data_IF_116850346926
#
_entry.id   IF_116850346926
#
_cell.length_a   1.000
_cell.length_b   1.000
_cell.length_c   1.000
_cell.angle_alpha   90.00
_cell.angle_beta   90.00
_cell.angle_gamma   90.00
#
_symmetry.space_group_name_H-M   'P 1'
#
loop_
_entity.id
_entity.type
_entity.pdbx_description
1 polymer ?
#
# COMPACT_ATOMS: atom_id res chain seq x y z
N UNK A 1 -33.75 -7.38 69.92
CA UNK A 1 -33.81 -8.03 68.89
C UNK A 1 -33.25 -7.53 67.92
N UNK A 2 -32.55 -7.68 66.99
CA UNK A 2 -31.87 -7.00 65.90
C UNK A 2 -32.76 -8.09 64.19
N UNK A 3 -32.73 -7.34 63.55
CA UNK A 3 -32.94 -7.63 61.81
C UNK A 3 -31.56 -8.29 61.21
N UNK A 4 -32.26 -9.98 61.23
CA UNK A 4 -30.90 -10.27 60.54
C UNK A 4 -31.58 -11.25 59.25
N UNK A 5 -32.38 -10.77 58.46
CA UNK A 5 -32.63 -11.29 57.33
C UNK A 5 -32.51 -10.54 55.59
N UNK A 6 -31.85 -9.10 55.98
CA UNK A 6 -32.17 -8.77 54.55
C UNK A 6 -31.00 -8.15 54.21
N UNK A 7 -29.84 -9.19 54.57
CA UNK A 7 -28.64 -8.77 53.76
C UNK A 7 -27.69 -10.10 52.61
N UNK A 8 -28.67 -11.14 52.04
CA UNK A 8 -28.92 -12.03 51.20
C UNK A 8 -29.47 -11.62 50.15
N UNK A 9 -28.36 -11.87 49.02
CA UNK A 9 -29.23 -11.56 47.41
C UNK A 9 -29.25 -10.56 46.96
N UNK A 10 -28.25 -9.42 46.83
CA UNK A 10 -28.16 -8.66 45.49
C UNK A 10 -27.70 -9.11 44.20
N UNK A 11 -28.47 -9.14 43.55
CA UNK A 11 -27.62 -10.23 41.93
C UNK A 11 -26.74 -9.18 41.39
N UNK A 12 -25.25 -10.22 41.78
CA UNK A 12 -24.01 -9.25 40.78
C UNK A 12 -24.65 -8.36 39.55
N UNK A 13 -24.53 -7.30 39.09
CA UNK A 13 -24.56 -6.78 38.09
C UNK A 13 -23.33 -7.28 37.11
N UNK A 14 -23.15 -7.65 36.10
CA UNK A 14 -22.15 -7.63 35.68
C UNK A 14 -21.56 -6.49 35.05
N UNK A 15 -20.20 -6.87 35.38
CA UNK A 15 -19.02 -5.50 35.32
C UNK A 15 -19.12 -4.83 33.98
N UNK A 16 -18.86 -3.31 34.10
CA UNK A 16 -18.72 -2.88 32.51
C UNK A 16 -17.62 -3.87 31.95
N UNK A 17 -16.57 -4.44 32.49
CA UNK A 17 -15.67 -5.17 31.63
C UNK A 17 -16.11 -6.50 30.77
N UNK A 18 -17.36 -7.15 31.86
CA UNK A 18 -18.34 -8.12 30.98
C UNK A 18 -18.82 -8.20 29.76
N UNK A 19 -19.91 -6.71 29.90
CA UNK A 19 -20.33 -6.06 28.84
C UNK A 19 -19.19 -6.21 27.50
N UNK A 20 -17.68 -4.96 27.54
CA UNK A 20 -16.91 -5.08 26.80
C UNK A 20 -16.32 -6.28 25.96
N UNK A 21 -16.40 -7.51 26.95
CA UNK A 21 -15.52 -8.91 26.63
C UNK A 21 -17.01 -9.11 25.35
N UNK A 22 -18.42 -9.06 25.78
CA UNK A 22 -19.56 -9.42 25.21
C UNK A 22 -19.66 -8.92 23.64
N UNK A 23 -19.06 -7.85 23.48
CA UNK A 23 -19.34 -6.57 22.34
C UNK A 23 -17.84 -7.32 21.46
N UNK A 24 -16.90 -7.89 21.64
CA UNK A 24 -15.47 -8.16 21.14
C UNK A 24 -15.55 -10.08 20.80
N UNK A 25 -16.72 -10.79 20.98
CA UNK A 25 -16.69 -11.84 20.16
C UNK A 25 -17.34 -11.37 18.65
N UNK A 26 -16.69 -11.67 17.61
CA UNK A 26 -16.85 -11.73 16.35
C UNK A 26 -17.64 -12.98 16.06
N UNK A 27 -19.19 -12.89 15.41
CA UNK A 27 -19.88 -13.41 14.59
C UNK A 27 -19.93 -14.13 13.49
N UNK A 28 -18.95 -15.17 13.03
CA UNK A 28 -18.40 -15.77 12.28
C UNK A 28 -17.04 -16.50 11.97
N UNK A 29 -17.24 -17.54 10.63
CA UNK A 29 -15.35 -17.70 10.78
C UNK A 29 -14.43 -16.92 9.88
N UNK A 30 -13.29 -17.10 10.34
CA UNK A 30 -12.40 -15.78 10.00
C UNK A 30 -12.40 -15.93 8.34
N UNK A 31 -12.35 -16.99 7.70
CA UNK A 31 -12.16 -17.04 5.92
C UNK A 31 -13.28 -15.88 5.49
N UNK A 32 -14.55 -16.18 5.22
CA UNK A 32 -15.47 -15.20 4.80
C UNK A 32 -14.97 -13.79 5.30
N UNK A 33 -14.24 -13.64 6.25
CA UNK A 33 -14.08 -12.09 6.30
C UNK A 33 -12.60 -11.36 5.83
N UNK A 34 -12.11 -12.25 5.86
CA UNK A 34 -10.65 -12.51 4.93
C UNK A 34 -10.99 -12.18 3.62
N UNK A 35 -11.80 -12.99 3.21
CA UNK A 35 -12.03 -12.89 1.86
C UNK A 35 -12.62 -11.48 1.39
N UNK A 36 -13.11 -11.09 2.02
CA UNK A 36 -14.20 -9.24 2.08
C UNK A 36 -13.23 -8.53 2.31
N UNK A 37 -12.37 -8.60 3.00
CA UNK A 37 -11.08 -7.90 3.04
C UNK A 37 -10.06 -7.89 2.36
N UNK A 38 -9.97 -8.81 1.89
CA UNK A 38 -9.37 -9.06 -0.16
C UNK A 38 -9.90 -8.41 -0.74
N UNK A 39 -11.13 -8.59 -1.56
CA UNK A 39 -12.14 -7.98 -1.92
C UNK A 39 -11.97 -6.34 -1.54
N UNK A 40 -12.55 -5.65 -0.52
CA UNK A 40 -12.39 -4.09 -0.15
C UNK A 40 -10.54 -3.63 -0.84
N UNK A 41 -9.71 -4.21 -0.21
CA UNK A 41 -8.40 -3.95 -0.96
C UNK A 41 -8.18 -3.75 -2.44
N UNK A 42 -8.77 -4.82 -3.29
CA UNK A 42 -8.75 -4.79 -4.58
C UNK A 42 -9.63 -3.78 -5.18
N UNK A 43 -10.71 -3.21 -4.39
CA UNK A 43 -11.57 -2.27 -4.75
C UNK A 43 -10.54 -0.77 -4.79
N UNK A 44 -9.88 -0.80 -3.20
CA UNK A 44 -9.06 0.48 -3.25
C UNK A 44 -7.61 0.26 -4.27
N UNK A 45 -6.87 -1.04 -4.81
CA UNK A 45 -5.82 -0.74 -5.08
C UNK A 45 -6.44 -0.01 -6.74
N UNK A 46 -7.62 -0.65 -7.17
CA UNK A 46 -8.01 0.17 -8.89
C UNK A 46 -8.22 1.55 -8.10
N UNK A 47 -8.76 1.36 -7.33
CA UNK A 47 -9.20 3.31 -7.32
C UNK A 47 -7.80 4.08 -7.16
N UNK A 48 -6.98 3.78 -6.93
CA UNK A 48 -5.70 4.40 -6.37
C UNK A 48 -4.87 4.10 -8.17
N UNK A 49 -5.20 3.13 -8.68
CA UNK A 49 -4.19 2.92 -10.16
C UNK A 49 -5.53 4.28 -10.83
N UNK A 50 -6.61 4.34 -10.79
CA UNK A 50 -7.54 5.30 -11.59
C UNK A 50 -6.41 6.53 -11.10
N UNK A 51 -6.79 6.96 -10.06
CA UNK A 51 -5.81 8.17 -9.82
C UNK A 51 -4.95 8.92 -10.48
N UNK A 52 -3.76 7.63 -10.24
CA UNK A 52 -2.15 8.01 -10.94
C UNK A 52 -1.84 8.09 -12.08
N UNK A 53 -3.13 7.26 -12.65
CA UNK A 53 -3.38 7.37 -14.52
C UNK A 53 -3.85 8.98 -14.90
N UNK A 54 -4.79 9.21 -13.79
CA UNK A 54 -5.38 11.18 -14.24
C UNK A 54 -4.02 11.71 -14.09
N UNK A 55 -3.28 11.43 -12.70
CA UNK A 55 -2.42 12.32 -12.58
C UNK A 55 -0.98 12.17 -13.29
N UNK A 56 -0.47 10.95 -14.34
CA UNK A 56 0.47 10.89 -15.20
C UNK A 56 -0.22 11.61 -16.87
N UNK A 57 -1.82 12.03 -16.14
CA UNK A 57 -2.26 12.54 -17.77
C UNK A 57 -2.16 13.83 -17.68
N UNK A 58 -2.06 14.65 -16.32
CA UNK A 58 -2.05 15.88 -15.86
C UNK A 58 -0.34 16.24 -16.04
N UNK A 59 0.50 15.56 -15.62
CA UNK A 59 1.96 15.56 -15.78
C UNK A 59 1.91 16.08 -16.82
N UNK A 60 1.90 15.42 -18.15
CA UNK A 60 2.35 15.26 -18.96
C UNK A 60 1.55 16.83 -19.79
N UNK A 61 0.32 16.85 -19.89
CA UNK A 61 -0.09 17.99 -20.49
C UNK A 61 0.49 19.55 -19.55
N UNK A 62 0.90 19.53 -18.44
CA UNK A 62 1.21 20.59 -17.67
C UNK A 62 2.70 20.79 -18.37
N UNK A 63 3.36 19.59 -18.39
CA UNK A 63 4.88 19.53 -18.97
C UNK A 63 5.11 20.18 -20.41
N UNK A 64 3.49 19.58 -21.35
CA UNK A 64 3.64 20.17 -22.90
C UNK A 64 3.32 22.10 -22.57
N UNK A 65 2.84 22.04 -21.70
CA UNK A 65 2.42 23.91 -21.53
C UNK A 65 3.26 24.62 -21.19
N UNK A 66 4.40 24.01 -20.18
CA UNK A 66 5.78 24.67 -20.00
C UNK A 66 6.25 24.41 -21.03
N UNK A 67 6.79 23.54 -22.08
CA UNK A 67 7.67 24.11 -23.21
C UNK A 67 7.30 24.93 -24.06
N UNK A 68 5.48 24.76 -24.79
CA UNK A 68 4.89 26.30 -25.18
C UNK A 68 5.28 27.44 -24.27
N UNK A 69 5.34 27.50 -23.15
CA UNK A 69 5.20 29.23 -22.35
C UNK A 69 7.26 29.33 -22.73
N UNK A 70 8.08 28.07 -22.29
CA UNK A 70 8.96 28.34 -22.27
C UNK A 70 9.83 28.86 -23.66
N UNK A 71 9.27 28.38 -25.14
CA UNK A 71 9.39 28.61 -26.15
C UNK A 71 8.60 29.91 -26.57
N UNK A 72 7.63 30.38 -26.03
CA UNK A 72 6.80 32.06 -26.39
C UNK A 72 7.85 33.15 -25.80
N UNK A 73 9.04 32.85 -24.45
CA UNK A 73 9.82 33.37 -23.55
C UNK A 73 8.84 34.09 -22.53
N UNK A 74 7.67 33.47 -21.76
CA UNK A 74 6.61 33.26 -20.92
C UNK A 74 7.12 32.78 -19.75
N UNK A 75 8.25 33.43 -19.09
CA UNK A 75 8.82 33.28 -18.04
C UNK A 75 7.87 32.70 -16.64
N UNK A 76 6.95 33.70 -17.00
CA UNK A 76 5.75 33.82 -15.92
C UNK A 76 4.72 32.34 -15.55
N UNK A 77 4.56 32.17 -16.78
CA UNK A 77 3.49 30.90 -17.25
C UNK A 77 4.47 29.78 -16.76
N UNK A 78 5.71 29.80 -17.55
CA UNK A 78 6.49 28.04 -16.96
C UNK A 78 6.87 28.69 -16.29
N UNK A 79 7.33 28.98 -15.16
CA UNK A 79 7.37 29.35 -13.31
C UNK A 79 6.43 28.74 -12.80
N UNK A 80 4.92 29.49 -12.97
CA UNK A 80 3.67 29.17 -12.17
C UNK A 80 3.49 27.41 -12.43
N UNK A 81 3.26 26.99 -13.87
CA UNK A 81 3.12 25.85 -14.56
C UNK A 81 4.18 24.75 -13.97
N UNK A 82 5.01 25.17 -13.62
CA UNK A 82 6.71 24.06 -13.26
C UNK A 82 6.01 23.66 -11.66
N UNK A 83 6.08 24.76 -10.96
CA UNK A 83 5.35 25.16 -9.70
C UNK A 83 4.31 23.78 -9.15
N UNK A 84 3.27 24.13 -10.12
CA UNK A 84 1.92 23.28 -10.54
C UNK A 84 2.13 21.43 -10.89
N UNK A 85 3.19 21.58 -11.50
CA UNK A 85 4.12 20.45 -11.92
C UNK A 85 4.55 19.43 -10.51
N UNK A 86 5.65 19.77 -9.82
CA UNK A 86 6.10 19.60 -8.80
C UNK A 86 5.17 19.06 -7.88
N UNK A 87 4.12 19.91 -7.60
CA UNK A 87 3.11 19.29 -6.49
C UNK A 87 2.40 17.79 -6.88
N UNK A 88 1.87 18.24 -8.62
CA UNK A 88 1.64 16.95 -8.65
C UNK A 88 1.86 15.15 -9.01
N UNK A 89 3.60 15.88 -8.51
CA UNK A 89 4.48 14.80 -9.19
C UNK A 89 4.81 13.88 -7.69
N UNK A 90 4.54 15.01 -6.67
CA UNK A 90 4.69 14.95 -5.40
C UNK A 90 3.29 14.22 -4.79
N UNK A 91 2.01 14.57 -5.50
CA UNK A 91 0.90 13.76 -4.95
C UNK A 91 1.09 12.21 -5.62
N UNK A 92 1.07 12.57 -7.15
CA UNK A 92 1.47 11.06 -7.73
C UNK A 92 2.77 9.98 -6.69
N UNK A 93 3.60 10.57 -5.91
CA UNK A 93 4.39 9.56 -5.17
C UNK A 93 4.11 9.76 -3.89
N UNK A 94 3.11 9.51 -3.26
CA UNK A 94 2.27 9.60 -2.11
C UNK A 94 1.24 8.30 -2.52
N UNK A 95 0.32 8.95 -3.51
CA UNK A 95 -0.65 7.66 -4.13
C UNK A 95 0.00 6.24 -4.12
N UNK A 96 1.42 6.73 -5.09
CA UNK A 96 2.35 5.50 -5.28
C UNK A 96 2.39 4.32 -4.62
N UNK A 97 3.40 5.45 -3.57
CA UNK A 97 3.32 4.64 -2.30
C UNK A 97 2.41 3.75 -1.37
N UNK A 98 1.11 4.35 -1.28
CA UNK A 98 0.18 3.86 -0.67
C UNK A 98 -0.48 2.46 -1.50
N UNK A 99 -0.60 2.75 -2.99
CA UNK A 99 -1.05 1.61 -3.33
C UNK A 99 -0.23 0.01 -3.30
N UNK A 100 1.39 0.84 -3.59
CA UNK A 100 2.24 -0.94 -3.44
C UNK A 100 2.03 -1.01 -2.03
N UNK A 101 1.54 -0.11 -0.57
CA UNK A 101 1.41 -0.83 0.60
C UNK A 101 0.43 -1.37 0.77
N UNK A 102 -0.45 -1.20 -0.02
CA UNK A 102 -1.99 -1.66 -0.15
C UNK A 102 -1.99 -3.47 -0.64
N UNK A 103 -1.41 -3.17 -2.12
CA UNK A 103 -1.37 -4.58 -2.66
C UNK A 103 -0.51 -5.47 -1.50
N UNK A 104 0.58 -4.83 -1.22
CA UNK A 104 1.88 -5.75 -0.05
C UNK A 104 0.65 -6.82 1.15
N UNK A 105 -0.10 -6.01 1.87
CA UNK A 105 -1.07 -6.30 2.41
C UNK A 105 -2.19 -7.38 1.56
N UNK A 106 -2.59 -7.24 0.81
CA UNK A 106 -3.71 -8.04 -0.20
C UNK A 106 -2.82 -9.31 -0.43
N UNK A 107 -1.77 -8.91 -0.83
CA UNK A 107 -0.57 -10.69 -1.27
C UNK A 107 -0.58 -11.52 0.05
N UNK A 108 -0.19 -10.84 1.08
CA UNK A 108 -0.17 -11.59 2.68
C UNK A 108 -1.65 -11.79 3.08
N UNK A 109 -2.66 -11.49 2.64
CA UNK A 109 -4.04 -11.90 2.98
C UNK A 109 -4.26 -12.96 2.01
N UNK A 110 -4.00 -12.59 0.74
CA UNK A 110 -4.20 -14.30 -0.05
C UNK A 110 -3.19 -15.19 0.75
N UNK A 111 -1.86 -15.18 0.64
CA UNK A 111 -1.28 -16.18 1.28
C UNK A 111 -2.15 -16.86 2.48
N UNK A 112 -2.34 -15.96 3.37
CA UNK A 112 -3.38 -16.68 4.59
C UNK A 112 -4.41 -17.15 4.11
N UNK A 113 -5.32 -16.57 2.83
CA UNK A 113 -6.24 -17.29 2.93
C UNK A 113 -6.23 -18.92 2.28
N UNK A 114 -4.96 -18.94 1.71
CA UNK A 114 -4.63 -19.88 0.61
C UNK A 114 -4.49 -20.54 1.63
N UNK A 115 -3.33 -20.09 2.60
CA UNK A 115 -2.31 -21.61 3.61
C UNK A 115 -3.08 -21.92 5.00
N UNK A 116 -4.45 -21.42 5.21
CA UNK A 116 -5.26 -21.83 6.11
C UNK A 116 -5.04 -22.07 7.36
N UNK A 117 -4.04 -22.07 7.92
CA UNK A 117 -3.79 -21.63 9.27
C UNK A 117 -2.27 -21.55 10.37
N UNK A 118 -1.68 -20.14 9.74
CA UNK A 118 -0.62 -20.14 10.44
C UNK A 118 -0.44 -18.53 10.66
N UNK A 119 -0.15 -18.16 12.35
CA UNK A 119 -1.38 -16.98 13.30
C UNK A 119 0.37 -16.26 13.35
N UNK A 120 1.31 -16.26 12.75
CA UNK A 120 2.49 -15.69 13.17
C UNK A 120 3.08 -14.13 12.06
N UNK A 121 2.20 -14.06 11.63
CA UNK A 121 2.27 -13.09 10.48
C UNK A 121 1.82 -11.89 10.28
N UNK A 122 0.61 -11.70 10.70
CA UNK A 122 -0.50 -10.54 10.41
C UNK A 122 0.06 -9.15 11.62
N UNK A 123 0.77 -9.09 12.25
CA UNK A 123 1.49 -7.92 12.89
C UNK A 123 1.97 -6.68 12.04
N UNK A 124 2.44 -7.52 11.00
CA UNK A 124 3.82 -6.05 9.59
C UNK A 124 1.84 -5.66 9.45
N UNK A 125 1.36 -5.97 8.82
CA UNK A 125 0.46 -5.65 8.10
C UNK A 125 -0.36 -4.73 8.38
N UNK A 126 -0.81 -4.60 9.73
CA UNK A 126 -1.09 -3.75 10.74
C UNK A 126 -0.88 -2.00 10.82
N UNK A 127 0.58 -2.19 11.22
CA UNK A 127 1.43 -1.63 10.73
C UNK A 127 1.52 -0.48 9.61
N UNK A 128 1.59 -1.30 8.37
CA UNK A 128 1.28 -0.50 7.20
C UNK A 128 0.58 0.29 6.84
N UNK A 129 -1.00 -0.22 7.34
CA UNK A 129 -1.80 0.47 7.44
C UNK A 129 -2.05 1.88 7.80
N UNK A 130 -1.45 1.73 9.37
CA UNK A 130 -1.71 2.80 9.73
C UNK A 130 -0.29 4.14 9.32
N UNK A 131 0.08 3.30 8.48
CA UNK A 131 1.32 4.58 8.23
C UNK A 131 0.40 5.41 6.60
N UNK A 132 -0.41 4.15 5.97
CA UNK A 132 -1.18 4.59 4.87
C UNK A 132 -2.69 5.31 4.83
N UNK A 133 -3.08 5.94 6.74
CA UNK A 133 -3.77 6.35 6.49
C UNK A 133 -3.58 7.97 6.50
N UNK A 134 -1.99 8.38 7.18
CA UNK A 134 -1.96 9.39 7.09
C UNK A 134 -1.32 9.86 5.82
N UNK A 135 -1.25 8.93 4.94
CA UNK A 135 -0.26 9.19 3.84
C UNK A 135 -1.86 9.48 2.42
N UNK A 136 -3.31 8.56 3.07
CA UNK A 136 -3.94 8.99 1.77
C UNK A 136 -5.29 10.33 2.33
N UNK A 137 -5.29 9.77 3.67
CA UNK A 137 -6.35 11.01 4.21
C UNK A 137 -6.32 12.26 3.47
N UNK A 138 -4.76 12.94 3.60
CA UNK A 138 -4.93 14.49 2.55
C UNK A 138 -5.42 14.32 0.84
N UNK A 139 -4.96 13.16 0.26
CA UNK A 139 -5.33 13.19 -1.24
C UNK A 139 -6.36 12.25 -1.47
N UNK A 140 -7.11 11.89 -0.50
CA UNK A 140 -8.26 10.59 -1.11
C UNK A 140 -9.60 10.69 0.01
N UNK A 141 -10.47 11.75 -0.73
CA UNK A 141 -11.62 11.89 -0.02
C UNK A 141 -12.28 10.59 0.79
N UNK A 142 -12.96 10.40 1.61
CA UNK A 142 -13.26 8.90 2.12
C UNK A 142 -12.11 7.77 2.21
N UNK A 143 -11.02 7.96 2.04
CA UNK A 143 -9.90 7.14 2.63
C UNK A 143 -10.02 6.80 3.87
N UNK A 144 -10.14 7.89 5.60
CA UNK A 144 -10.28 7.79 6.20
C UNK A 144 -11.02 6.37 7.01
N UNK A 145 -12.04 6.45 6.31
CA UNK A 145 -13.55 5.77 6.61
C UNK A 145 -13.35 4.13 6.40
N UNK A 146 -12.40 4.12 5.09
CA UNK A 146 -12.07 2.70 4.80
C UNK A 146 -10.96 1.90 5.04
N UNK A 147 -9.98 3.19 4.97
CA UNK A 147 -9.02 2.41 6.18
C UNK A 147 -8.88 2.28 7.54
N UNK A 148 -10.25 2.90 8.30
CA UNK A 148 -10.37 2.90 9.92
C UNK A 148 -11.07 0.91 9.70
N UNK A 149 -12.26 0.61 8.50
CA UNK A 149 -12.74 -0.20 8.26
C UNK A 149 -11.64 -1.49 8.34
N UNK A 150 -10.62 -1.43 7.54
CA UNK A 150 -9.71 -2.50 7.06
C UNK A 150 -8.95 -2.72 8.10
N UNK A 151 -8.81 -1.27 8.60
CA UNK A 151 -7.87 -1.43 10.37
C UNK A 151 -8.76 -2.14 11.68
N UNK A 152 -9.97 -2.53 11.71
CA UNK A 152 -10.81 -2.99 12.59
C UNK A 152 -10.67 -4.37 12.21
N UNK A 153 -10.51 -4.88 10.64
CA UNK A 153 -11.23 -6.03 10.12
C UNK A 153 -9.70 -6.85 10.44
N UNK A 154 -8.45 -6.16 10.29
CA UNK A 154 -7.03 -6.80 10.49
C UNK A 154 -6.94 -7.11 12.30
N UNK A 155 -7.52 -6.09 12.58
CA UNK A 155 -7.21 -6.26 14.52
C UNK A 155 -8.42 -7.19 15.03
N UNK A 156 -9.15 -7.53 14.49
CA UNK A 156 -9.95 -8.58 14.67
C UNK A 156 -9.43 -9.85 14.17
N UNK A 157 -8.35 -9.70 13.09
CA UNK A 157 -7.45 -10.77 12.62
C UNK A 157 -6.83 -11.58 13.93
N UNK A 158 -6.53 -10.46 14.22
CA UNK A 158 -5.10 -10.20 14.95
C UNK A 158 -5.81 -11.08 16.26
N UNK A 159 -6.87 -10.82 16.88
CA UNK A 159 -6.96 -10.94 18.12
C UNK A 159 -7.51 -12.40 17.95
N UNK A 160 -8.18 -13.10 17.08
CA UNK A 160 -8.34 -14.32 16.69
C UNK A 160 -7.60 -15.54 16.65
N UNK A 161 -6.26 -14.56 16.28
CA UNK A 161 -5.09 -15.10 16.14
C UNK A 161 -4.17 -15.65 17.13
N UNK A 162 -3.96 -14.12 17.79
CA UNK A 162 -3.26 -14.31 19.17
C UNK A 162 -3.88 -15.51 20.21
N UNK A 163 -5.37 -15.71 20.11
CA UNK A 163 -5.93 -16.64 20.95
C UNK A 163 -5.37 -18.00 20.86
N UNK A 164 -5.16 -18.04 19.91
CA UNK A 164 -4.34 -19.58 19.38
C UNK A 164 -3.15 -19.99 18.95
N UNK A 165 -2.31 -19.35 19.71
CA UNK A 165 -0.85 -19.47 19.78
C UNK A 165 0.02 -18.72 20.60
N UNK A 166 0.61 -19.30 21.15
CA UNK A 166 1.72 -18.65 21.96
C UNK A 166 3.29 -18.32 21.33
N UNK A 167 3.35 -17.46 20.71
CA UNK A 167 4.54 -17.64 19.96
C UNK A 167 4.74 -16.14 19.76
N UNK A 168 5.95 -15.76 19.83
CA UNK A 168 6.77 -14.70 19.76
C UNK A 168 8.08 -14.90 19.14
N UNK A 169 8.32 -14.08 18.18
CA UNK A 169 9.72 -13.81 17.50
C UNK A 169 10.35 -13.30 16.02
N UNK A 170 11.20 -12.71 16.07
CA UNK A 170 11.76 -11.50 15.26
C UNK A 170 11.73 -12.05 13.54
N UNK A 171 10.15 -11.78 13.00
CA UNK A 171 10.46 -11.56 11.32
C UNK A 171 11.26 -10.88 10.32
N UNK A 172 11.41 -9.76 10.76
CA UNK A 172 11.79 -8.25 10.10
C UNK A 172 13.02 -8.61 9.47
N UNK A 173 14.07 -9.22 10.30
CA UNK A 173 15.48 -8.95 9.97
C UNK A 173 15.61 -10.21 8.63
N UNK A 174 15.07 -11.38 8.18
CA UNK A 174 15.25 -12.31 7.67
C UNK A 174 14.20 -11.80 6.19
N UNK A 175 13.41 -11.43 6.40
CA UNK A 175 12.92 -10.63 5.04
C UNK A 175 13.23 -10.02 4.33
N UNK A 176 14.27 -8.91 4.97
CA UNK A 176 15.47 -8.12 4.50
C UNK A 176 15.89 -7.94 3.04
N UNK A 177 16.83 -9.38 3.84
CA UNK A 177 17.87 -9.56 3.26
C UNK A 177 17.79 -10.71 1.60
N UNK A 178 16.37 -11.70 2.12
CA UNK A 178 16.41 -12.32 0.32
C UNK A 178 15.32 -11.04 -0.04
N UNK A 179 14.35 -10.20 0.34
CA UNK A 179 14.25 -9.23 -0.96
C UNK A 179 15.39 -8.07 -1.09
N UNK A 180 16.07 -7.75 -0.92
CA UNK A 180 17.64 -7.87 -1.70
C UNK A 180 18.25 -8.53 -2.77
N UNK A 181 17.91 -9.49 -2.42
CA UNK A 181 18.53 -10.58 -3.90
C UNK A 181 17.66 -11.10 -4.45
N UNK A 182 15.91 -10.64 -4.46
CA UNK A 182 15.08 -10.73 -5.47
C UNK A 182 15.14 -9.64 -6.45
N UNK A 183 15.15 -8.56 -5.65
CA UNK A 183 15.34 -7.20 -6.52
C UNK A 183 16.61 -7.20 -7.49
N UNK A 184 17.79 -7.51 -6.80
CA UNK A 184 18.83 -7.57 -7.90
C UNK A 184 18.46 -8.90 -9.12
N UNK A 185 17.74 -9.44 -9.06
CA UNK A 185 17.46 -10.87 -9.99
C UNK A 185 16.38 -9.98 -10.87
N UNK A 186 15.27 -9.23 -10.29
CA UNK A 186 14.39 -8.51 -11.12
C UNK A 186 15.26 -7.33 -12.09
N UNK A 187 16.17 -6.64 -11.29
CA UNK A 187 16.87 -6.08 -11.92
C UNK A 187 17.82 -6.35 -13.43
N UNK A 188 18.18 -7.43 -13.19
CA UNK A 188 19.14 -8.17 -14.21
C UNK A 188 17.97 -8.55 -15.31
N UNK A 189 16.95 -8.84 -14.73
CA UNK A 189 15.73 -9.31 -16.07
C UNK A 189 15.07 -7.97 -16.64
N UNK A 190 15.03 -7.11 -16.11
CA UNK A 190 14.92 -5.85 -16.46
C UNK A 190 15.34 -5.23 -17.48
N UNK A 191 16.55 -5.09 -17.02
CA UNK A 191 17.96 -4.62 -17.88
C UNK A 191 17.90 -5.29 -19.45
N UNK A 192 17.96 -6.76 -18.86
CA UNK A 192 17.77 -8.09 -20.17
C UNK A 192 16.30 -7.66 -21.20
N UNK A 193 15.44 -7.47 -20.99
CA UNK A 193 14.46 -6.63 -21.61
C UNK A 193 14.70 -5.35 -22.68
N UNK A 194 15.36 -4.26 -21.51
CA UNK A 194 15.34 -3.05 -21.93
C UNK A 194 16.58 -3.39 -23.55
N UNK A 195 17.60 -3.77 -23.09
CA UNK A 195 18.58 -4.06 -24.01
C UNK A 195 18.12 -4.41 -25.45
N UNK A 196 16.84 -5.27 -25.26
CA UNK A 196 16.16 -6.16 -26.53
C UNK A 196 15.21 -5.13 -27.68
N UNK A 197 15.16 -3.48 -26.72
CA UNK A 197 14.13 -2.81 -27.25
C UNK A 197 14.99 -1.86 -27.66
N UNK A 198 16.08 -1.64 -27.80
CA UNK A 198 17.21 -0.62 -28.31
C UNK A 198 17.33 -1.29 -29.67
N UNK A 199 17.26 -0.42 -30.68
CA UNK A 199 17.52 -0.56 -32.38
C UNK A 199 18.93 -0.50 -32.10
N UNK A 200 19.66 -1.40 -32.62
CA UNK A 200 21.27 -1.67 -33.08
C UNK A 200 21.74 -0.30 -33.60
N UNK A 201 21.99 0.63 -33.26
CA UNK A 201 22.78 1.72 -33.69
C UNK A 201 23.59 1.40 -35.73
N UNK A 202 22.56 2.58 -36.38
CA UNK A 202 23.07 2.18 -37.58
C UNK A 202 24.38 2.02 -37.67
N UNK A 203 25.22 0.97 -37.76
CA UNK A 203 26.89 0.81 -37.91
C UNK A 203 26.94 2.08 -39.09
N UNK A 204 27.48 2.97 -39.01
CA UNK A 204 28.18 4.19 -40.07
C UNK A 204 29.38 3.13 -40.82
N UNK A 205 28.95 2.21 -41.34
CA UNK A 205 30.41 2.32 -42.43
C UNK A 205 31.15 3.42 -42.49
N UNK A 206 32.69 3.18 -42.17
CA UNK A 206 33.40 4.44 -42.23
C UNK A 206 34.06 3.62 -43.78
N UNK A 207 33.83 4.57 -45.04
CA UNK A 207 34.42 4.58 -46.27
C UNK A 207 35.82 4.95 -45.78
N UNK A 208 36.68 4.36 -46.01
CA UNK A 208 38.11 4.59 -46.07
C UNK A 208 38.58 5.52 -47.71
N UNK A 209 38.22 6.76 -46.68
CA UNK A 209 38.99 7.85 -47.75
C UNK A 209 40.44 7.50 -47.97
N UNK A 210 40.51 7.00 -49.27
CA UNK A 210 41.54 7.40 -50.59
C UNK A 210 42.20 8.31 -51.00
N UNK A 211 42.70 9.32 -49.95
CA UNK A 211 43.11 10.50 -50.43
C UNK A 211 44.27 10.00 -51.80
N UNK A 212 43.92 10.32 -52.71
CA UNK A 212 44.88 10.26 -53.80
C UNK A 212 45.60 11.71 -54.21
N UNK A 213 46.81 12.02 -53.61
CA UNK A 213 47.60 12.92 -53.96
C UNK A 213 48.80 12.26 -54.68
N UNK A 214 48.38 12.37 -56.43
CA UNK A 214 50.00 12.58 -57.39
C UNK A 214 49.25 13.07 -58.59
#
# INVERSE_FOLDING_TARGET
MGSLSNRWSKPQKPGISERLNSVLRPKGALKPRVETGIKKLQVQISKLDNMLSSLNARDEKIFHRIVTATQQHDTHTANTLSKELAEVRKVRRVLGNARMAIEQIELRLTTFHDLGDTVVTVMPTIGLMKNMKSSLAKFMPGADQELNNMAEMLGGLMTETFHSSDASFGVDAVMDAESEKILQEASAVAEQQAGDKFPSMPTQTSEPSTSRFM
#
